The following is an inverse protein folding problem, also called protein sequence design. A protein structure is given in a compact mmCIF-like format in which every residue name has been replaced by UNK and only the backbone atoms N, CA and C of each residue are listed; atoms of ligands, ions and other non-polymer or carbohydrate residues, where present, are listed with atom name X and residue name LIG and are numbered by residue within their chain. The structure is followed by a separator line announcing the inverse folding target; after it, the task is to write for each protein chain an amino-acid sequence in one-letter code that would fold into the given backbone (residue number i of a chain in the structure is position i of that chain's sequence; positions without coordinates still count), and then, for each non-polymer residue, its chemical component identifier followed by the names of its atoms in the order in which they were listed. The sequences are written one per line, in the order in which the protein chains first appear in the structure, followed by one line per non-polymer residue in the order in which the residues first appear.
data_IF_361536643681
#
_entry.id   IF_361536643681
#
_cell.length_a   1.000
_cell.length_b   1.000
_cell.length_c   1.000
_cell.angle_alpha   90.00
_cell.angle_beta   90.00
_cell.angle_gamma   90.00
#
_symmetry.space_group_name_H-M   'P 1'
#
loop_
_entity.id
_entity.type
_entity.pdbx_description
1 polymer ?
#
# COMPACT_ATOMS: atom_id res chain seq x y z
N UNK A 1 3.54 -49.54 -31.32
CA UNK A 1 3.29 -48.16 -31.89
C UNK A 1 3.12 -48.07 -33.24
N UNK A 2 2.03 -47.98 -33.75
CA UNK A 2 2.11 -47.74 -35.51
C UNK A 2 2.63 -47.27 -36.27
N UNK A 3 3.32 -47.03 -36.97
CA UNK A 3 4.42 -46.12 -38.02
C UNK A 3 3.31 -45.18 -38.38
N UNK A 4 2.55 -44.63 -38.66
CA UNK A 4 1.54 -43.74 -38.92
C UNK A 4 1.52 -43.19 -37.80
N UNK A 5 1.45 -43.13 -36.01
CA UNK A 5 1.42 -41.96 -35.46
C UNK A 5 3.09 -41.55 -35.96
N UNK A 6 4.26 -41.83 -35.81
CA UNK A 6 5.45 -41.26 -35.96
C UNK A 6 5.11 -39.85 -37.17
N UNK A 7 4.62 -40.78 -38.74
CA UNK A 7 4.68 -39.47 -39.73
C UNK A 7 3.84 -38.30 -39.59
N UNK A 8 2.76 -38.81 -38.51
CA UNK A 8 1.96 -37.98 -38.07
C UNK A 8 2.51 -36.52 -37.27
N UNK A 9 2.91 -37.02 -36.07
CA UNK A 9 3.58 -36.28 -35.42
C UNK A 9 5.06 -35.53 -36.24
N UNK A 10 6.09 -36.57 -36.77
CA UNK A 10 6.79 -35.37 -37.72
C UNK A 10 6.29 -34.18 -38.59
N UNK A 11 5.35 -34.78 -39.26
CA UNK A 11 4.26 -33.59 -40.11
C UNK A 11 3.44 -32.18 -39.14
N UNK A 12 3.13 -32.62 -38.11
CA UNK A 12 2.48 -31.64 -37.21
C UNK A 12 3.61 -30.56 -36.38
N UNK A 13 5.17 -31.05 -36.72
CA UNK A 13 5.82 -30.21 -35.41
C UNK A 13 6.09 -28.99 -36.18
N UNK A 14 6.85 -29.43 -37.62
CA UNK A 14 7.17 -28.37 -38.81
C UNK A 14 5.89 -27.32 -38.94
N UNK A 15 4.53 -28.17 -39.05
CA UNK A 15 3.53 -26.97 -39.54
C UNK A 15 3.28 -26.34 -37.94
N UNK A 16 3.16 -26.46 -36.89
CA UNK A 16 3.34 -25.70 -35.73
C UNK A 16 4.57 -24.89 -35.47
N UNK A 17 5.70 -25.16 -35.65
CA UNK A 17 7.08 -24.53 -35.72
C UNK A 17 6.46 -23.09 -36.93
N UNK A 18 6.25 -23.59 -37.99
CA UNK A 18 6.02 -22.49 -39.23
C UNK A 18 4.66 -21.70 -38.59
N UNK A 19 3.83 -21.34 -38.05
CA UNK A 19 2.30 -21.51 -37.33
C UNK A 19 3.16 -20.56 -36.29
N UNK A 20 3.96 -20.49 -35.33
CA UNK A 20 4.42 -20.78 -34.28
C UNK A 20 5.52 -19.22 -34.83
N UNK A 21 6.26 -19.54 -35.85
CA UNK A 21 7.02 -18.21 -36.30
C UNK A 21 6.60 -17.26 -37.22
N UNK A 22 5.36 -17.85 -37.54
CA UNK A 22 4.70 -16.61 -38.36
C UNK A 22 3.77 -15.45 -37.55
N UNK A 23 3.17 -16.40 -36.08
CA UNK A 23 2.47 -15.15 -35.25
C UNK A 23 4.19 -14.59 -34.75
N UNK A 24 4.96 -14.82 -34.27
CA UNK A 24 6.33 -14.16 -34.43
C UNK A 24 6.69 -13.12 -35.17
N UNK A 25 6.85 -13.52 -36.19
CA UNK A 25 7.09 -12.77 -37.51
C UNK A 25 5.72 -11.84 -37.68
N UNK A 26 4.13 -11.95 -37.84
CA UNK A 26 2.79 -11.16 -37.91
C UNK A 26 2.77 -10.35 -36.39
N UNK A 27 3.21 -10.61 -35.33
CA UNK A 27 3.56 -9.88 -34.04
C UNK A 27 4.10 -8.54 -34.30
N UNK A 28 5.31 -8.87 -35.06
CA UNK A 28 6.08 -7.76 -35.56
C UNK A 28 6.30 -7.16 -36.21
N UNK A 29 4.80 -6.99 -37.26
CA UNK A 29 4.36 -5.82 -38.11
C UNK A 29 3.32 -4.90 -38.01
N UNK A 30 2.81 -4.97 -36.77
CA UNK A 30 1.85 -4.55 -35.83
C UNK A 30 2.68 -3.46 -34.70
N UNK A 31 3.68 -2.93 -35.36
CA UNK A 31 4.61 -1.38 -35.01
C UNK A 31 3.75 -0.92 -34.74
N UNK A 32 3.20 -0.61 -33.34
CA UNK A 32 2.86 0.75 -32.36
C UNK A 32 4.80 1.27 -32.27
N UNK A 33 4.44 2.46 -32.00
CA UNK A 33 5.59 3.27 -31.99
C UNK A 33 5.89 3.19 -30.60
N UNK A 34 6.42 2.44 -30.17
CA UNK A 34 6.60 1.69 -28.79
C UNK A 34 8.02 2.74 -28.54
N UNK A 35 8.25 2.89 -27.32
CA UNK A 35 9.90 3.15 -26.84
C UNK A 35 10.87 1.96 -27.38
N UNK A 36 12.43 2.30 -27.18
CA UNK A 36 13.10 1.41 -27.63
C UNK A 36 13.63 -0.03 -26.16
N UNK A 37 13.93 -0.77 -26.75
CA UNK A 37 13.51 -1.83 -25.56
C UNK A 37 14.94 -3.36 -25.97
N UNK A 38 14.72 -4.17 -25.55
CA UNK A 38 15.60 -5.42 -25.78
C UNK A 38 14.35 -6.49 -26.65
N UNK A 39 14.72 -6.87 -27.42
CA UNK A 39 13.92 -7.83 -27.92
C UNK A 39 13.66 -9.01 -27.30
N UNK A 40 12.60 -9.70 -26.81
CA UNK A 40 12.49 -11.08 -25.95
C UNK A 40 11.21 -11.91 -27.04
N UNK A 41 11.67 -12.73 -26.81
CA UNK A 41 10.62 -13.90 -27.05
C UNK A 41 9.99 -14.41 -26.31
N UNK A 42 8.06 -14.10 -26.56
CA UNK A 42 7.54 -14.00 -25.76
C UNK A 42 7.03 -14.68 -24.76
N UNK A 43 7.94 -16.05 -25.09
CA UNK A 43 7.42 -16.93 -23.64
C UNK A 43 8.47 -17.48 -23.06
N UNK A 44 10.16 -17.16 -23.43
CA UNK A 44 11.34 -17.47 -22.89
C UNK A 44 11.70 -15.88 -21.81
N UNK A 45 11.07 -14.47 -22.57
CA UNK A 45 11.45 -13.57 -22.10
C UNK A 45 10.66 -12.95 -20.48
N UNK A 46 8.98 -13.62 -20.75
CA UNK A 46 8.41 -13.36 -19.99
C UNK A 46 8.46 -14.53 -18.67
N UNK A 47 9.04 -15.62 -18.72
CA UNK A 47 9.68 -16.40 -17.73
C UNK A 47 10.61 -16.22 -16.87
N UNK A 48 11.48 -15.34 -17.28
CA UNK A 48 12.31 -14.88 -17.08
C UNK A 48 12.40 -13.77 -16.23
N UNK A 49 11.28 -13.04 -15.94
CA UNK A 49 10.85 -11.76 -15.05
C UNK A 49 9.83 -12.72 -13.64
N UNK A 50 9.31 -13.60 -14.27
CA UNK A 50 8.63 -14.35 -13.25
C UNK A 50 9.34 -14.87 -12.32
N UNK A 51 11.06 -15.31 -12.61
CA UNK A 51 11.75 -15.63 -11.68
C UNK A 51 12.66 -15.06 -11.17
N UNK A 52 12.98 -13.95 -11.52
CA UNK A 52 13.44 -12.82 -10.40
C UNK A 52 12.66 -11.93 -9.91
N UNK A 53 13.27 -11.13 -8.67
CA UNK A 53 12.47 -10.23 -7.19
C UNK A 53 12.63 -8.84 -8.00
N UNK A 54 11.85 -7.84 -8.37
CA UNK A 54 11.94 -6.46 -8.43
C UNK A 54 12.46 -6.14 -7.80
N UNK A 55 13.88 -6.36 -6.91
CA UNK A 55 15.10 -5.76 -6.37
C UNK A 55 16.54 -6.60 -7.20
N UNK A 56 16.04 -7.18 -8.25
CA UNK A 56 16.82 -7.86 -9.22
C UNK A 56 16.71 -6.77 -10.52
N UNK A 57 14.90 -6.36 -10.46
CA UNK A 57 14.63 -5.30 -11.63
C UNK A 57 15.40 -3.73 -11.28
N UNK A 58 15.52 -3.20 -10.48
CA UNK A 58 16.29 -2.01 -10.18
C UNK A 58 17.74 -2.02 -10.87
N UNK A 59 18.57 -2.58 -10.60
CA UNK A 59 19.56 -2.82 -11.58
C UNK A 59 19.98 -2.95 -12.82
N UNK A 60 18.76 -3.81 -13.20
CA UNK A 60 18.25 -4.16 -14.86
C UNK A 60 18.11 -3.00 -15.80
N UNK A 61 17.14 -2.60 -15.15
CA UNK A 61 16.85 -0.74 -15.48
C UNK A 61 17.35 -0.08 -15.39
N UNK A 62 18.51 -0.10 -14.72
CA UNK A 62 19.47 0.79 -14.68
C UNK A 62 19.99 0.95 -16.11
N UNK A 63 20.57 -0.99 -16.07
CA UNK A 63 21.57 -1.52 -17.19
C UNK A 63 20.62 -1.05 -18.54
N UNK A 64 19.50 -0.99 -18.91
CA UNK A 64 18.60 -0.67 -19.87
C UNK A 64 18.85 0.92 -19.83
N UNK A 65 18.34 1.34 -19.03
CA UNK A 65 18.51 3.09 -19.21
C UNK A 65 19.85 3.34 -19.86
N UNK A 66 21.15 2.51 -19.93
CA UNK A 66 22.33 3.38 -20.12
C UNK A 66 22.21 3.20 -21.38
N UNK A 67 21.76 1.41 -21.93
CA UNK A 67 21.52 1.25 -23.14
C UNK A 67 20.26 1.84 -24.15
N UNK A 68 19.17 2.18 -23.56
CA UNK A 68 18.43 2.52 -24.79
C UNK A 68 17.58 3.94 -24.21
N UNK A 69 18.35 4.28 -23.23
CA UNK A 69 17.78 5.81 -23.20
C UNK A 69 16.03 6.03 -21.71
N UNK A 70 15.99 7.17 -21.49
CA UNK A 70 14.80 7.17 -20.19
C UNK A 70 13.82 6.55 -20.41
N UNK A 71 12.95 5.99 -21.54
CA UNK A 71 11.86 5.34 -22.04
C UNK A 71 11.90 4.24 -22.40
N UNK A 72 11.64 3.15 -21.99
CA UNK A 72 11.95 1.44 -22.00
C UNK A 72 11.14 0.83 -22.08
N UNK A 73 10.85 -0.41 -23.62
CA UNK A 73 10.29 -0.98 -23.34
C UNK A 73 10.29 -2.38 -22.75
N UNK A 74 10.17 -3.32 -22.14
CA UNK A 74 9.86 -4.35 -21.57
C UNK A 74 8.44 -5.03 -21.84
N UNK A 75 8.74 -6.65 -22.29
CA UNK A 75 7.91 -7.37 -22.63
C UNK A 75 7.19 -8.50 -20.92
N UNK A 76 6.13 -7.96 -20.39
CA UNK A 76 6.47 -8.36 -19.09
C UNK A 76 5.32 -9.26 -19.09
N UNK A 77 4.72 -10.52 -19.01
CA UNK A 77 3.49 -11.23 -19.74
C UNK A 77 3.00 -10.93 -20.74
N UNK A 78 1.77 -10.95 -21.40
CA UNK A 78 1.06 -10.70 -22.28
C UNK A 78 1.14 -8.89 -22.65
N UNK A 79 1.73 -7.79 -22.04
CA UNK A 79 1.47 -6.79 -22.16
C UNK A 79 2.55 -6.00 -22.45
N UNK A 80 3.25 -5.34 -23.21
CA UNK A 80 4.29 -4.54 -22.92
C UNK A 80 4.21 -3.31 -21.48
N UNK A 81 5.43 -3.19 -20.88
CA UNK A 81 5.39 -2.62 -19.71
C UNK A 81 6.48 -1.40 -20.30
N UNK A 82 6.04 -0.35 -20.19
CA UNK A 82 6.77 1.20 -20.27
C UNK A 82 7.67 1.19 -19.01
N UNK A 83 8.72 1.72 -18.77
CA UNK A 83 9.61 2.35 -17.58
C UNK A 83 10.19 3.51 -17.78
N UNK A 84 9.86 4.37 -17.37
CA UNK A 84 10.38 5.87 -17.47
C UNK A 84 11.33 5.73 -16.32
N UNK A 85 12.53 6.35 -16.80
CA UNK A 85 13.67 6.27 -15.57
C UNK A 85 14.40 8.05 -15.61
N UNK A 86 13.47 8.59 -16.05
CA UNK A 86 13.82 10.16 -16.01
C UNK A 86 12.80 11.31 -15.44
N UNK A 87 13.27 11.77 -14.12
CA UNK A 87 12.61 12.78 -13.53
C UNK A 87 11.69 13.68 -14.46
N UNK A 88 12.55 14.25 -15.41
CA UNK A 88 12.07 15.29 -16.21
C UNK A 88 10.66 14.74 -16.68
N UNK A 89 10.79 13.36 -17.57
CA UNK A 89 9.71 12.48 -18.00
C UNK A 89 8.76 12.10 -17.72
N UNK A 90 8.86 11.62 -16.29
CA UNK A 90 7.65 11.52 -15.20
C UNK A 90 7.14 12.42 -14.87
N UNK A 91 7.87 13.77 -14.54
CA UNK A 91 7.03 15.06 -14.15
C UNK A 91 6.07 15.61 -15.15
N UNK A 92 6.18 14.88 -16.83
CA UNK A 92 5.09 15.58 -18.16
C UNK A 92 4.41 14.48 -17.54
N UNK A 93 4.29 12.76 -17.42
CA UNK A 93 3.39 12.22 -17.48
C UNK A 93 2.83 12.31 -16.67
N UNK A 94 2.83 12.47 -14.89
CA UNK A 94 1.75 12.60 -13.67
C UNK A 94 1.52 13.76 -13.47
N UNK A 95 2.25 15.00 -13.85
CA UNK A 95 1.53 16.23 -13.61
C UNK A 95 1.01 16.84 -14.49
N UNK A 96 1.77 17.22 -16.05
CA UNK A 96 1.37 17.74 -16.97
C UNK A 96 0.13 16.90 -17.68
N UNK A 97 0.35 15.94 -18.31
CA UNK A 97 -0.07 14.99 -18.88
C UNK A 97 -1.12 14.01 -17.90
N UNK A 98 -1.79 14.65 -16.38
CA UNK A 98 -2.20 13.41 -15.34
C UNK A 98 -3.08 12.99 -15.76
N UNK A 99 -4.12 13.86 -16.16
CA UNK A 99 -5.10 12.81 -16.89
C UNK A 99 -5.20 11.75 -17.95
N UNK A 100 -4.54 11.51 -18.33
CA UNK A 100 -4.10 10.22 -19.22
C UNK A 100 -2.93 9.07 -18.68
N UNK A 101 -2.75 9.52 -17.76
CA UNK A 101 -1.35 8.51 -16.69
C UNK A 101 -1.99 8.16 -15.50
N UNK A 102 -2.83 8.93 -15.03
CA UNK A 102 -3.68 8.82 -13.97
C UNK A 102 -4.55 7.25 -13.80
N UNK A 103 -4.56 7.15 -14.21
CA UNK A 103 -5.43 5.07 -14.60
C UNK A 103 -4.61 4.28 -14.49
N UNK A 104 -4.98 2.82 -13.84
CA UNK A 104 -4.46 1.76 -13.65
C UNK A 104 -4.91 0.24 -14.67
N UNK A 105 -3.78 -0.39 -14.72
CA UNK A 105 -4.00 -1.35 -16.17
C UNK A 105 -5.39 -2.14 -15.42
N UNK A 106 -6.20 -2.77 -16.37
CA UNK A 106 -7.12 -3.77 -15.90
C UNK A 106 -6.74 -5.41 -15.01
N UNK A 107 -6.67 -5.64 -13.90
CA UNK A 107 -6.65 -6.43 -12.89
C UNK A 107 -6.54 -7.44 -13.96
N UNK A 108 -5.54 -8.81 -13.21
CA UNK A 108 -5.75 -10.08 -13.48
C UNK A 108 -6.35 -10.54 -12.52
N UNK A 109 -6.84 -11.91 -12.81
CA UNK A 109 -8.13 -12.62 -11.58
C UNK A 109 -7.69 -12.96 -9.85
N UNK A 110 -6.00 -12.96 -9.95
CA UNK A 110 -5.46 -12.96 -8.93
C UNK A 110 -6.07 -11.99 -8.14
N UNK A 111 -5.16 -11.06 -8.76
CA UNK A 111 -5.04 -8.99 -8.13
C UNK A 111 -6.93 -8.95 -8.10
N UNK A 112 -8.17 -9.20 -8.95
CA UNK A 112 -8.74 -8.96 -8.42
C UNK A 112 -9.82 -9.45 -7.10
N UNK A 113 -9.61 -10.31 -6.83
CA UNK A 113 -9.85 -11.15 -5.51
C UNK A 113 -9.36 -9.98 -4.44
N UNK A 114 -7.91 -9.62 -4.26
CA UNK A 114 -7.39 -9.02 -3.58
C UNK A 114 -7.86 -7.42 -3.47
N UNK A 115 -8.29 -6.93 -4.25
CA UNK A 115 -8.46 -5.30 -5.08
C UNK A 115 -10.07 -5.13 -4.63
N UNK A 116 -10.92 -6.28 -4.43
CA UNK A 116 -12.32 -5.96 -4.66
C UNK A 116 -12.88 -5.29 -6.06
N UNK A 117 -11.92 -6.47 -7.29
CA UNK A 117 -12.83 -6.15 -8.27
C UNK A 117 -12.34 -4.43 -8.56
N UNK A 118 -11.14 -4.14 -8.06
CA UNK A 118 -10.30 -2.50 -8.16
C UNK A 118 -11.15 -1.44 -7.51
N UNK A 119 -12.29 -1.70 -6.46
CA UNK A 119 -12.75 -0.70 -5.73
C UNK A 119 -12.27 -0.19 -4.91
N UNK A 120 -10.69 -0.54 -4.74
CA UNK A 120 -9.73 0.87 -3.64
C UNK A 120 -9.31 2.02 -4.17
N UNK A 121 -8.47 2.43 -3.82
CA UNK A 121 -8.33 3.93 -3.47
C UNK A 121 -6.69 3.53 -4.26
N UNK A 122 -6.28 2.47 -4.30
CA UNK A 122 -5.01 2.52 -5.06
C UNK A 122 -5.04 1.76 -6.30
N UNK A 123 -6.10 0.96 -6.34
CA UNK A 123 -5.91 -0.26 -7.83
C UNK A 123 -7.60 0.69 -8.19
N UNK A 124 -8.27 1.42 -8.20
CA UNK A 124 -9.25 1.81 -9.03
C UNK A 124 -8.71 2.35 -10.09
N UNK A 125 -10.09 2.44 -11.47
CA UNK A 125 -9.73 2.96 -12.51
C UNK A 125 -9.92 4.75 -12.27
N UNK A 126 -8.89 5.07 -12.95
CA UNK A 126 -9.00 6.77 -13.12
C UNK A 126 -10.88 6.98 -13.34
N UNK A 127 -12.19 7.44 -12.50
CA UNK A 127 -12.73 7.63 -12.92
C UNK A 127 -13.87 7.96 -11.93
N UNK A 128 -15.31 8.13 -11.87
CA UNK A 128 -16.23 8.37 -11.25
C UNK A 128 -15.79 7.73 -9.40
N UNK A 129 -15.79 6.15 -9.60
CA UNK A 129 -15.69 5.56 -8.55
C UNK A 129 -14.04 6.31 -7.52
N UNK A 130 -13.47 6.02 -8.58
CA UNK A 130 -12.18 6.87 -7.60
C UNK A 130 -12.34 8.12 -7.54
N UNK A 131 -12.56 9.36 -7.88
CA UNK A 131 -12.93 10.56 -7.33
C UNK A 131 -13.31 10.39 -6.39
N UNK A 132 -14.52 9.37 -6.42
CA UNK A 132 -15.73 9.64 -4.85
C UNK A 132 -14.96 9.55 -3.71
N UNK A 133 -14.14 8.16 -4.21
CA UNK A 133 -13.48 7.42 -2.78
C UNK A 133 -12.02 8.22 -2.13
N UNK A 134 -11.55 8.80 -3.07
CA UNK A 134 -10.77 10.07 -3.53
C UNK A 134 -10.85 11.30 -2.26
N UNK A 135 -11.74 11.78 -2.86
CA UNK A 135 -12.46 12.88 -2.36
C UNK A 135 -12.73 12.79 -0.41
N UNK A 136 -13.51 11.92 -0.56
CA UNK A 136 -13.97 11.29 0.51
C UNK A 136 -12.86 10.98 1.57
N UNK A 137 -11.76 10.19 1.37
CA UNK A 137 -10.68 9.87 2.77
C UNK A 137 -10.14 11.45 2.61
N UNK A 138 -9.88 12.10 1.93
CA UNK A 138 -9.35 13.51 1.69
C UNK A 138 -9.80 14.36 2.36
N UNK A 139 -11.05 14.85 2.31
CA UNK A 139 -11.69 15.29 3.18
C UNK A 139 -12.00 15.26 4.47
N UNK A 140 -12.67 13.91 4.55
CA UNK A 140 -13.06 13.70 5.89
C UNK A 140 -11.95 13.24 7.02
N UNK A 141 -10.62 12.64 6.30
CA UNK A 141 -9.98 12.23 7.84
C UNK A 141 -8.19 12.74 7.09
N UNK A 142 -7.96 12.74 5.92
CA UNK A 142 -6.21 13.60 5.72
C UNK A 142 -6.09 15.17 5.27
N UNK A 143 -7.43 15.61 5.19
CA UNK A 143 -7.38 17.16 4.81
C UNK A 143 -6.85 17.53 6.41
N UNK A 144 -5.66 18.67 6.45
CA UNK A 144 -5.16 19.41 6.96
C UNK A 144 -6.31 20.38 8.16
N UNK A 145 -7.25 20.72 8.33
CA UNK A 145 -8.22 20.97 8.75
C UNK A 145 -8.66 20.02 10.03
N UNK A 146 -8.58 18.86 9.74
CA UNK A 146 -8.88 17.33 10.47
C UNK A 146 -7.27 17.07 11.16
N UNK A 147 -6.10 17.84 10.70
CA UNK A 147 -4.67 17.38 11.41
C UNK A 147 -5.61 17.24 13.13
N UNK A 148 -5.97 18.61 13.55
CA UNK A 148 -6.08 18.60 14.93
C UNK A 148 -6.78 17.55 16.21
N UNK A 149 -8.11 17.14 15.36
CA UNK A 149 -9.20 16.24 16.12
C UNK A 149 -8.38 15.10 16.23
N UNK A 150 -7.37 14.77 15.51
CA UNK A 150 -6.77 13.55 16.26
C UNK A 150 -5.65 13.29 16.79
N UNK A 151 -4.94 15.03 17.44
CA UNK A 151 -4.02 15.18 18.57
C UNK A 151 -4.05 14.48 19.91
N UNK A 152 -4.72 14.15 20.24
CA UNK A 152 -5.18 13.02 21.53
C UNK A 152 -4.70 11.65 21.20
N UNK A 153 -5.30 11.16 19.78
CA UNK A 153 -4.89 9.78 19.37
C UNK A 153 -3.55 10.11 19.45
N UNK A 154 -3.13 11.05 19.07
CA UNK A 154 -1.28 10.86 18.13
C UNK A 154 -0.58 10.78 19.94
N UNK A 155 -1.08 11.46 20.30
CA UNK A 155 -0.51 11.91 21.69
C UNK A 155 -0.69 10.35 23.03
N UNK A 156 -1.70 9.71 22.63
CA UNK A 156 -2.00 8.31 23.10
C UNK A 156 -0.82 7.40 22.28
N UNK A 157 -0.88 7.08 21.14
CA UNK A 157 0.33 6.44 20.47
C UNK A 157 1.69 6.65 20.98
N UNK A 158 1.80 7.97 20.97
CA UNK A 158 3.57 8.27 21.08
C UNK A 158 3.73 7.93 22.85
N UNK A 159 2.43 7.63 24.12
CA UNK A 159 2.51 7.26 24.85
C UNK A 159 2.70 5.95 24.71
N UNK A 160 1.97 5.19 24.39
CA UNK A 160 2.20 3.54 23.88
C UNK A 160 3.52 3.62 23.60
N UNK A 161 4.32 4.28 22.51
CA UNK A 161 5.47 4.20 21.85
C UNK A 161 6.56 3.74 22.95
N UNK A 162 6.73 5.12 23.79
CA UNK A 162 7.41 5.47 24.70
C UNK A 162 7.88 4.37 25.60
N UNK A 163 6.61 3.97 26.41
CA UNK A 163 6.39 2.83 27.33
C UNK A 163 6.45 1.56 26.84
N UNK A 164 6.44 0.98 25.35
CA UNK A 164 6.76 -0.47 25.22
C UNK A 164 8.26 -0.19 24.99
N UNK A 165 9.06 1.22 24.32
CA UNK A 165 10.54 0.85 24.55
C UNK A 165 11.25 0.95 25.76
N UNK A 166 10.67 1.50 26.60
CA UNK A 166 10.92 1.52 27.67
C UNK A 166 11.30 -0.05 28.51
N UNK A 167 9.60 -0.55 28.47
CA UNK A 167 9.41 -1.85 29.03
C UNK A 167 10.74 -2.84 28.44
N UNK A 168 10.93 -2.89 26.71
CA UNK A 168 11.99 -3.76 26.33
C UNK A 168 13.10 -3.59 26.58
N UNK A 169 13.66 -1.72 26.40
CA UNK A 169 15.02 -1.51 27.09
C UNK A 169 15.56 -2.12 28.17
N UNK A 170 14.40 -1.95 30.08
CA UNK A 170 14.70 -2.82 30.77
C UNK A 170 14.21 -4.27 30.74
N UNK A 171 14.12 -4.67 30.18
CA UNK A 171 14.06 -6.47 30.67
C UNK A 171 14.94 -6.72 29.15
N UNK A 172 15.46 -6.13 27.95
CA UNK A 172 17.02 -6.22 27.48
C UNK A 172 18.08 -5.73 28.58
N UNK A 173 18.23 -4.89 29.39
CA UNK A 173 19.24 -4.97 30.44
C UNK A 173 19.09 -6.05 31.10
N UNK A 174 18.50 -6.72 32.05
CA UNK A 174 18.02 -7.68 33.19
C UNK A 174 18.25 -8.97 32.71
N UNK A 175 17.81 -9.64 31.07
CA UNK A 175 18.28 -10.69 30.67
C UNK A 175 19.32 -11.77 29.95
N UNK A 176 19.73 -13.50 30.35
CA UNK A 176 21.09 -13.25 29.62
C UNK A 176 21.19 -13.71 28.13
N UNK A 177 20.76 -12.33 27.91
CA UNK A 177 21.29 -11.93 26.47
C UNK A 177 21.34 -10.77 26.00
N UNK A 178 22.60 -10.39 27.17
CA UNK A 178 23.14 -8.97 27.32
C UNK A 178 23.83 -8.41 25.86
N UNK A 179 23.08 -8.29 24.45
CA UNK A 179 23.69 -7.57 23.43
C UNK A 179 22.69 -7.73 22.87
N UNK A 180 21.66 -8.34 22.64
CA UNK A 180 20.59 -8.03 21.07
C UNK A 180 20.09 -6.67 21.31
N UNK A 181 19.92 -5.64 21.93
CA UNK A 181 19.25 -4.48 21.73
C UNK A 181 17.77 -4.35 21.30
N UNK A 182 17.18 -3.31 21.36
CA UNK A 182 15.84 -3.28 20.91
C UNK A 182 15.78 -2.96 19.80
N UNK A 183 14.64 -4.19 19.22
CA UNK A 183 14.09 -4.41 17.73
C UNK A 183 12.87 -2.89 17.67
N UNK A 184 13.99 -1.46 17.16
CA UNK A 184 13.11 -0.21 17.43
C UNK A 184 11.96 -1.04 16.26
N UNK A 185 12.04 -0.83 15.05
CA UNK A 185 10.68 -0.83 13.87
C UNK A 185 9.35 -1.66 14.23
N UNK A 186 9.80 -2.92 15.33
CA UNK A 186 8.46 -3.04 15.96
C UNK A 186 7.48 -2.36 16.83
N UNK A 187 8.25 -1.71 17.51
CA UNK A 187 7.15 -0.59 18.24
C UNK A 187 7.16 -0.11 17.51
N UNK A 188 7.25 1.13 16.60
CA UNK A 188 7.12 2.21 15.46
C UNK A 188 5.60 1.37 14.52
N UNK A 189 5.61 0.13 14.37
CA UNK A 189 5.07 -0.38 13.68
C UNK A 189 3.59 -0.68 14.15
N UNK A 190 3.63 -1.42 15.44
CA UNK A 190 2.57 -1.52 16.21
C UNK A 190 1.98 -0.35 16.85
N UNK A 191 2.76 1.01 17.09
CA UNK A 191 2.07 2.36 17.59
C UNK A 191 1.82 3.27 16.09
N UNK A 192 2.43 2.42 15.18
CA UNK A 192 1.12 3.41 13.41
C UNK A 192 0.25 2.95 13.63
N UNK A 193 0.69 1.27 13.84
CA UNK A 193 -1.02 0.04 13.47
C UNK A 193 -2.43 0.66 14.32
N UNK A 194 -2.34 0.92 15.56
CA UNK A 194 -2.97 1.35 16.66
C UNK A 194 -3.63 2.64 16.27
N UNK A 195 -3.08 4.07 15.79
CA UNK A 195 -3.21 4.58 14.67
C UNK A 195 -4.21 4.54 13.98
N UNK A 196 -3.76 4.11 13.17
CA UNK A 196 -4.59 3.26 11.91
C UNK A 196 -5.59 3.22 12.09
N UNK A 197 -6.02 2.02 13.41
CA UNK A 197 -6.67 1.29 13.53
C UNK A 197 -7.80 2.13 13.98
N UNK A 198 -7.35 2.70 14.43
CA UNK A 198 -8.28 4.23 15.57
C UNK A 198 -8.81 5.38 14.93
N UNK A 199 -8.21 5.59 13.81
CA UNK A 199 -8.37 6.16 12.74
C UNK A 199 -9.73 5.81 11.98
N UNK A 200 -9.33 4.44 11.63
CA UNK A 200 -10.53 3.54 10.74
C UNK A 200 -11.82 3.50 11.28
N UNK A 201 -11.27 2.90 12.49
CA UNK A 201 -12.70 2.38 13.31
C UNK A 201 -13.52 3.22 14.40
N UNK A 202 -12.45 4.17 14.74
CA UNK A 202 -13.03 5.36 16.11
C UNK A 202 -12.90 4.38 17.51
N UNK A 203 -12.40 3.44 17.60
CA UNK A 203 -12.43 2.90 18.90
C UNK A 203 -10.81 2.61 19.16
N UNK A 204 -10.46 2.15 20.31
CA UNK A 204 -9.32 2.10 20.88
C UNK A 204 -9.13 0.76 21.22
N UNK A 205 -9.22 -0.43 20.43
CA UNK A 205 -9.15 -1.70 20.41
C UNK A 205 -8.02 -2.30 21.59
N UNK A 206 -8.65 -3.51 21.39
CA UNK A 206 -7.13 -4.20 22.73
C UNK A 206 -6.47 -4.81 21.85
N UNK A 207 -5.39 -4.86 22.74
CA UNK A 207 -3.70 -4.99 21.82
C UNK A 207 -4.46 -6.84 21.03
N UNK A 208 -4.82 -7.68 21.90
CA UNK A 208 -5.39 -8.44 20.76
C UNK A 208 -5.97 -8.45 19.24
N UNK A 209 -7.24 -7.72 19.44
CA UNK A 209 -7.47 -7.44 18.49
C UNK A 209 -7.03 -6.53 17.16
N UNK A 210 -5.77 -6.31 17.60
CA UNK A 210 -5.12 -4.99 16.78
C UNK A 210 -4.11 -5.99 16.42
N UNK A 211 -3.32 -6.86 16.92
CA UNK A 211 -2.80 -8.60 16.13
C UNK A 211 -3.37 -8.90 15.45
N UNK A 212 -4.66 -9.19 16.24
CA UNK A 212 -5.26 -10.01 14.99
C UNK A 212 -5.80 -9.28 13.60
N UNK A 213 -6.08 -7.71 13.64
CA UNK A 213 -6.34 -6.52 12.08
C UNK A 213 -4.68 -7.20 11.67
N UNK A 214 -4.02 -6.74 12.42
CA UNK A 214 -2.15 -6.90 11.59
C UNK A 214 -2.20 -7.79 11.07
N UNK A 215 -2.08 -9.04 12.05
CA UNK A 215 -1.68 -10.33 11.02
C UNK A 215 -2.23 -10.35 9.59
N UNK A 216 -3.97 -10.34 9.75
CA UNK A 216 -4.93 -10.41 8.25
C UNK A 216 -4.18 -9.73 7.17
N UNK A 217 -4.25 -8.14 7.18
CA UNK A 217 -3.70 -7.32 6.87
C UNK A 217 -2.09 -7.16 6.42
N UNK A 218 -1.39 -7.78 7.22
CA UNK A 218 0.03 -8.14 6.67
C UNK A 218 0.46 -9.35 5.92
N UNK A 219 -0.34 -10.26 5.98
CA UNK A 219 -0.99 -11.52 5.13
C UNK A 219 -1.28 -11.10 3.76
N UNK A 220 -2.13 -10.27 3.70
CA UNK A 220 -2.68 -9.80 2.46
C UNK A 220 -1.95 -9.25 1.52
N UNK A 221 -0.53 -8.11 2.48
CA UNK A 221 0.11 -7.12 1.56
C UNK A 221 1.29 -8.46 0.88
N UNK A 222 2.06 -9.51 2.31
CA UNK A 222 3.01 -10.17 1.39
C UNK A 222 2.64 -11.26 0.59
N UNK A 223 1.39 -11.38 0.56
CA UNK A 223 0.91 -12.50 -0.33
C UNK A 223 0.43 -12.11 -1.99
N UNK A 224 0.65 -10.85 -1.94
CA UNK A 224 -0.02 -10.15 -2.88
C UNK A 224 0.98 -10.80 -4.48
N UNK A 225 2.46 -10.81 -4.28
CA UNK A 225 3.35 -11.42 -5.22
C UNK A 225 3.22 -13.48 -4.86
N UNK A 226 3.38 -13.82 -3.99
CA UNK A 226 2.75 -15.00 -4.05
C UNK A 226 1.85 -15.24 -4.81
N UNK A 227 0.93 -14.97 -5.34
CA UNK A 227 -0.04 -15.19 -5.97
C UNK A 227 -0.40 -15.06 -7.27
N UNK A 228 1.28 -13.95 -7.76
CA UNK A 228 1.46 -13.62 -9.72
C UNK A 228 1.52 -14.84 -10.39
N UNK A 229 2.03 -16.21 -9.85
CA UNK A 229 1.86 -17.55 -10.53
C UNK A 229 0.35 -17.68 -11.38
N UNK A 230 -0.61 -17.35 -10.47
CA UNK A 230 -1.82 -17.09 -10.76
C UNK A 230 -2.58 -16.42 -11.92
N UNK A 231 -1.94 -15.38 -12.25
CA UNK A 231 -1.73 -14.47 -13.59
C UNK A 231 -1.13 -14.50 -14.79
N UNK A 232 0.00 -15.98 -14.74
CA UNK A 232 0.56 -16.12 -15.46
C UNK A 232 -0.17 -17.23 -16.56
N UNK A 233 -1.32 -17.36 -16.46
CA UNK A 233 -1.76 -18.53 -16.98
C UNK A 233 -3.20 -18.72 -16.86
N UNK A 234 -4.48 -17.74 -16.93
CA UNK A 234 -5.32 -17.77 -16.23
C UNK A 234 -6.31 -18.86 -16.16
N UNK A 235 -6.44 -18.91 -17.55
CA UNK A 235 -7.15 -20.69 -18.26
C UNK A 235 -7.21 -22.02 -17.42
N UNK A 236 -5.54 -22.18 -18.44
CA UNK A 236 -5.19 -23.70 -17.58
C UNK A 236 -4.71 -23.28 -16.07
N UNK A 237 -4.68 -22.46 -15.51
CA UNK A 237 -3.81 -22.14 -14.13
C UNK A 237 -5.09 -22.13 -12.98
N UNK A 238 -6.46 -22.15 -13.40
CA UNK A 238 -7.56 -22.70 -12.26
C UNK A 238 -7.15 -23.89 -11.62
N UNK A 239 -7.62 -24.91 -13.38
CA UNK A 239 -7.27 -26.19 -12.73
C UNK A 239 -5.85 -26.74 -12.38
N UNK A 240 -4.75 -26.50 -13.07
CA UNK A 240 -3.29 -26.76 -12.01
C UNK A 240 -3.24 -26.02 -10.81
N UNK A 241 -3.12 -24.93 -10.42
CA UNK A 241 -3.18 -24.67 -9.37
C UNK A 241 -4.34 -24.32 -8.33
N UNK A 242 -5.48 -24.97 -8.52
CA UNK A 242 -6.76 -25.26 -7.72
C UNK A 242 -6.19 -25.32 -6.48
N UNK A 243 -5.24 -25.47 -5.57
CA UNK A 243 -4.68 -25.08 -3.91
C UNK A 243 -4.25 -23.87 -3.59
N UNK A 244 -3.10 -23.15 -5.06
CA UNK A 244 -2.99 -21.94 -4.67
C UNK A 244 -4.52 -20.92 -4.52
N UNK A 245 -5.17 -21.03 -5.59
CA UNK A 245 -6.65 -20.86 -5.64
C UNK A 245 -7.36 -20.86 -4.35
N UNK A 246 -7.37 -21.90 -4.30
CA UNK A 246 -7.94 -22.35 -2.47
C UNK A 246 -7.46 -21.18 -1.41
N UNK A 247 -6.01 -21.49 -1.31
CA UNK A 247 -5.27 -20.52 -0.76
C UNK A 247 -5.84 -18.92 -0.55
N UNK A 248 -5.59 -18.94 -1.36
CA UNK A 248 -5.90 -16.98 -2.08
C UNK A 248 -7.61 -16.73 -1.77
N UNK A 249 -8.54 -17.28 -1.69
CA UNK A 249 -9.79 -17.34 -1.15
C UNK A 249 -9.88 -17.46 0.51
N UNK A 250 -9.22 -18.52 0.98
CA UNK A 250 -9.16 -18.89 2.03
C UNK A 250 -8.85 -17.25 3.32
N UNK A 251 -7.77 -16.58 2.13
CA UNK A 251 -6.84 -15.63 3.14
C UNK A 251 -7.82 -14.00 3.09
N UNK A 252 -8.76 -14.23 2.04
CA UNK A 252 -9.15 -13.26 1.89
C UNK A 252 -10.86 -13.41 2.66
N UNK A 253 -11.05 -14.62 3.09
CA UNK A 253 -12.33 -14.91 4.06
C UNK A 253 -11.83 -14.31 5.13
N UNK A 254 -10.68 -15.02 5.45
CA UNK A 254 -9.77 -14.67 6.84
C UNK A 254 -9.71 -13.22 7.09
N UNK A 255 -9.55 -12.33 6.35
CA UNK A 255 -9.35 -10.98 6.39
C UNK A 255 -11.13 -10.34 6.77
N UNK A 256 -12.16 -11.11 5.91
CA UNK A 256 -13.43 -10.81 6.18
C UNK A 256 -13.79 -10.54 7.40
N UNK A 257 -13.46 -11.96 8.10
CA UNK A 257 -13.97 -12.54 9.26
C UNK A 257 -13.56 -11.49 10.60
N UNK A 258 -12.35 -11.08 10.22
CA UNK A 258 -11.84 -9.96 11.34
C UNK A 258 -12.20 -8.92 11.21
N UNK A 259 -12.49 -7.90 9.73
CA UNK A 259 -13.01 -6.74 9.60
C UNK A 259 -14.43 -6.42 9.73
N UNK A 260 -15.05 -7.48 9.46
CA UNK A 260 -16.65 -6.89 8.71
C UNK A 260 -17.43 -6.89 10.18
N UNK A 261 -16.97 -7.83 11.17
CA UNK A 261 -17.73 -7.25 12.45
C UNK A 261 -17.32 -6.15 13.15
N UNK A 262 -16.23 -5.23 12.88
CA UNK A 262 -15.92 -4.28 12.84
C UNK A 262 -16.82 -3.10 12.16
N UNK A 263 -16.44 -3.17 11.20
CA UNK A 263 -17.20 -2.67 9.86
C UNK A 263 -18.69 -2.48 10.43
N UNK A 264 -19.36 -3.42 10.96
CA UNK A 264 -21.10 -3.81 10.97
C UNK A 264 -21.21 -2.90 11.90
N UNK A 265 -20.71 -3.15 13.40
CA UNK A 265 -20.77 -2.41 14.92
C UNK A 265 -20.39 -1.03 14.24
N UNK A 266 -19.70 -0.57 13.59
CA UNK A 266 -20.25 1.02 13.47
C UNK A 266 -21.12 1.23 12.65
N UNK A 267 -21.15 0.54 11.60
CA UNK A 267 -22.63 0.89 10.57
C UNK A 267 -23.92 1.19 11.85
N UNK A 268 -24.35 -0.19 12.69
CA UNK A 268 -25.17 0.09 13.75
C UNK A 268 -25.34 1.67 14.49
N UNK A 269 -23.79 1.96 15.09
CA UNK A 269 -23.53 2.85 16.02
C UNK A 269 -23.75 4.46 14.90
N UNK A 270 -23.55 4.30 13.80
CA UNK A 270 -24.17 5.23 12.97
C UNK A 270 -25.52 5.34 12.52
N UNK A 271 -25.91 4.33 12.06
CA UNK A 271 -27.73 4.15 12.58
C UNK A 271 -28.50 4.84 13.85
N UNK A 272 -27.74 4.48 14.78
CA UNK A 272 -28.51 4.37 16.31
C UNK A 272 -28.41 6.50 16.14
N UNK A 273 -27.19 6.61 16.34
CA UNK A 273 -27.29 8.48 16.37
C UNK A 273 -27.84 9.22 15.32
N UNK A 274 -27.76 8.79 14.23
CA UNK A 274 -28.76 9.40 12.88
C UNK A 274 -30.51 9.78 13.92
N UNK A 275 -30.63 8.17 14.37
CA UNK A 275 -32.29 8.07 14.91
C UNK A 275 -32.42 8.79 16.34
N UNK A 276 -31.41 8.98 16.95
CA UNK A 276 -31.61 10.01 18.03
C UNK A 276 -31.16 11.64 17.83
N UNK A 277 -31.06 11.93 16.33
CA UNK A 277 -31.06 13.32 16.45
C UNK A 277 -32.41 13.90 16.89
N UNK A 278 -32.38 15.49 17.67
CA UNK A 278 -33.64 15.61 17.46
C UNK A 278 -33.59 16.80 16.11
N UNK A 279 -35.33 17.15 16.09
CA UNK A 279 -35.09 18.11 14.98
C UNK A 279 -34.55 19.32 15.30
N UNK A 280 -34.24 19.72 14.12
CA UNK A 280 -33.03 21.22 13.84
C UNK A 280 -34.23 22.25 14.29
N UNK A 281 -33.76 22.54 15.74
CA UNK A 281 -34.62 23.91 16.18
C UNK A 281 -34.37 24.05 17.66
N UNK A 282 -33.55 25.02 18.14
CA UNK A 282 -33.10 26.09 19.44
C UNK A 282 -32.21 24.97 20.27
N UNK A 283 -31.04 25.66 20.00
CA UNK A 283 -30.09 24.76 21.50
C UNK A 283 -29.58 26.31 21.54
N UNK A 284 -28.72 26.77 22.97
CA UNK A 284 -28.59 27.64 23.88
C UNK A 284 -26.92 28.02 23.16
N UNK A 285 -26.13 28.80 22.43
CA UNK A 285 -25.33 28.57 21.98
C UNK A 285 -24.09 28.60 23.31
N UNK A 286 -24.37 28.77 24.70
CA UNK A 286 -23.45 28.43 25.53
C UNK A 286 -23.25 26.97 25.90
N UNK A 287 -24.71 26.00 26.01
CA UNK A 287 -24.92 25.05 25.85
C UNK A 287 -23.58 24.51 24.97
N UNK A 288 -23.67 24.98 23.30
CA UNK A 288 -22.88 24.40 22.30
C UNK A 288 -21.29 24.16 22.49
N UNK A 289 -20.95 25.38 23.25
CA UNK A 289 -19.44 24.75 23.61
C UNK A 289 -18.74 24.21 24.39
N UNK A 290 -19.73 24.15 25.70
CA UNK A 290 -19.41 22.99 26.62
C UNK A 290 -19.32 21.56 26.32
N UNK A 291 -20.89 21.29 25.21
CA UNK A 291 -20.57 20.20 24.78
C UNK A 291 -19.42 19.81 23.58
N UNK A 292 -19.46 21.24 22.93
CA UNK A 292 -18.22 21.06 21.99
C UNK A 292 -16.64 20.56 22.63
N UNK A 293 -16.60 21.56 23.68
CA UNK A 293 -15.53 21.23 24.26
C UNK A 293 -15.00 19.98 25.04
N UNK A 294 -16.45 19.08 25.79
CA UNK A 294 -16.42 17.82 26.09
C UNK A 294 -16.77 16.93 25.03
N UNK A 295 -17.32 16.80 24.29
CA UNK A 295 -17.20 15.95 23.05
C UNK A 295 -15.73 16.20 22.08
N UNK A 296 -15.32 16.74 21.79
CA UNK A 296 -13.92 17.11 21.51
C UNK A 296 -13.04 15.83 21.22
N UNK A 297 -12.63 15.15 22.74
CA UNK A 297 -12.22 14.33 22.99
C UNK A 297 -12.69 12.66 22.75
N UNK A 298 -13.96 13.02 22.10
CA UNK A 298 -15.03 11.37 22.33
C UNK A 298 -15.71 11.60 20.48
N UNK A 299 -15.80 12.53 19.84
CA UNK A 299 -16.58 12.47 19.05
C UNK A 299 -15.34 12.72 17.69
N UNK A 300 -14.66 11.35 17.56
CA UNK A 300 -13.91 11.33 16.87
C UNK A 300 -14.09 10.69 15.40
N UNK A 301 -14.27 11.51 14.42
CA UNK A 301 -14.36 10.83 12.92
C UNK A 301 -13.86 9.11 12.40
N UNK A 302 -14.69 8.91 12.40
CA UNK A 302 -14.06 7.27 11.94
C UNK A 302 -14.13 6.88 10.69
N UNK A 303 -13.25 6.70 10.29
CA UNK A 303 -13.07 7.06 8.00
C UNK A 303 -14.63 5.68 8.09
N UNK A 304 -14.52 4.67 8.32
CA UNK A 304 -15.92 3.73 8.65
C UNK A 304 -17.20 4.55 8.55
N UNK A 305 -17.41 5.31 9.21
CA UNK A 305 -18.54 5.76 9.19
C UNK A 305 -18.70 7.05 8.45
N UNK A 306 -17.97 7.40 7.68
CA UNK A 306 -17.75 8.78 6.56
C UNK A 306 -18.56 7.73 5.08
N UNK A 307 -17.73 6.00 5.32
CA UNK A 307 -18.40 5.78 4.04
C UNK A 307 -19.66 5.02 3.95
N UNK A 308 -20.63 4.99 5.04
CA UNK A 308 -21.70 4.64 5.38
C UNK A 308 -22.98 5.17 4.17
N UNK A 309 -22.92 6.25 4.15
CA UNK A 309 -24.05 6.68 2.98
C UNK A 309 -23.29 7.36 1.98
N UNK A 310 -22.32 6.73 1.30
CA UNK A 310 -21.15 6.82 0.31
C UNK A 310 -22.21 6.39 -1.16
N UNK A 311 -22.77 6.53 -1.88
CA UNK A 311 -22.63 6.76 -2.73
C UNK A 311 -21.92 6.44 -3.78
N UNK A 312 -21.94 5.36 -4.69
CA UNK A 312 -21.06 5.07 -5.82
C UNK A 312 -21.54 5.69 -6.91
N UNK A 313 -21.30 6.26 -8.02
CA UNK A 313 -21.36 6.64 -9.10
C UNK A 313 -21.73 5.70 -10.03
N UNK A 314 -22.99 5.26 -10.54
CA UNK A 314 -23.48 4.05 -12.25
C UNK A 314 -22.12 4.98 -12.96
N UNK A 315 -21.22 4.08 -13.70
CA UNK A 315 -20.20 4.87 -14.57
C UNK A 315 -20.62 5.14 -15.90
N UNK A 316 -21.01 6.21 -16.03
CA UNK A 316 -21.39 7.55 -17.38
C UNK A 316 -21.10 8.43 -16.88
N UNK A 317 -20.41 9.43 -17.00
CA UNK A 317 -20.24 10.65 -16.91
C UNK A 317 -18.74 11.21 -17.85
N UNK A 318 -18.92 12.02 -18.76
CA UNK A 318 -17.41 12.69 -19.45
C UNK A 318 -17.24 13.51 -18.30
N UNK A 319 -15.51 13.53 -18.61
CA UNK A 319 -14.63 14.31 -17.40
C UNK A 319 -14.81 15.32 -18.35
N UNK A 320 -14.81 16.83 -17.43
CA UNK A 320 -14.56 18.21 -17.36
C UNK A 320 -13.20 18.05 -17.18
N UNK A 321 -12.13 18.71 -17.56
CA UNK A 321 -11.24 19.26 -17.93
C UNK A 321 -11.02 20.38 -16.21
N UNK A 322 -10.06 20.02 -15.51
CA UNK A 322 -9.73 20.38 -14.65
C UNK A 322 -8.27 20.71 -14.04
N UNK A 323 -8.07 21.95 -14.40
CA UNK A 323 -6.39 22.55 -14.19
C UNK A 323 -5.30 22.39 -13.23
N UNK A 324 -5.17 22.18 -13.58
CA UNK A 324 -3.90 21.62 -11.96
C UNK A 324 -2.36 22.70 -12.25
N UNK A 325 -2.49 23.35 -11.03
CA UNK A 325 -1.37 24.96 -10.38
C UNK A 325 -0.24 24.35 -10.83
N UNK A 326 0.76 24.66 -11.36
CA UNK A 326 2.21 24.77 -11.97
C UNK A 326 3.05 24.29 -11.15
N UNK A 327 3.19 23.39 -10.26
CA UNK A 327 4.30 23.03 -9.30
C UNK A 327 5.60 22.97 -10.11
N UNK A 328 6.75 23.81 -9.22
CA UNK A 328 8.47 24.37 -9.62
C UNK A 328 8.79 22.87 -9.88
N UNK A 329 10.31 23.46 -10.16
CA UNK A 329 10.85 22.14 -10.83
C UNK A 329 11.23 20.97 -9.61
N UNK A 330 10.36 20.02 -9.78
CA UNK A 330 10.34 18.61 -9.06
C UNK A 330 11.70 18.43 -9.53
N UNK A 331 12.62 17.81 -8.68
CA UNK A 331 13.73 17.01 -8.61
C UNK A 331 13.37 15.41 -8.08
N UNK A 332 12.75 15.27 -6.96
CA UNK A 332 12.50 14.23 -6.28
C UNK A 332 10.66 13.42 -5.97
N UNK A 333 9.97 12.47 -6.36
CA UNK A 333 8.95 12.27 -6.18
C UNK A 333 8.46 10.86 -4.92
N UNK A 334 9.41 11.33 -3.59
CA UNK A 334 8.87 10.04 -2.61
C UNK A 334 7.39 9.63 -2.32
N UNK A 335 6.54 10.97 -2.65
CA UNK A 335 5.02 10.61 -2.63
C UNK A 335 4.39 10.31 -3.79
N UNK A 336 4.62 10.22 -4.49
CA UNK A 336 4.53 10.21 -6.17
C UNK A 336 3.81 12.05 -6.42
N UNK A 337 3.72 11.89 -7.59
CA UNK A 337 2.81 13.31 -8.17
C UNK A 337 1.48 13.17 -8.71
N UNK A 338 0.90 14.24 -8.79
CA UNK A 338 0.07 14.81 -10.00
C UNK A 338 -1.31 14.13 -9.44
N UNK A 339 -2.53 14.07 -10.12
CA UNK A 339 -3.89 14.01 -9.57
C UNK A 339 -3.76 12.61 -8.78
N UNK A 340 -2.99 11.15 -8.55
CA UNK A 340 -3.06 10.36 -7.90
C UNK A 340 -1.93 10.36 -6.91
N UNK A 341 -1.28 11.31 -6.45
CA UNK A 341 -0.15 11.93 -5.76
C UNK A 341 -1.04 11.22 -3.68
N UNK A 342 -0.04 10.78 -3.09
CA UNK A 342 0.02 10.22 -1.86
C UNK A 342 -1.54 11.22 -1.39
N UNK A 343 -2.38 10.29 -0.55
CA UNK A 343 -3.53 11.39 0.18
C UNK A 343 -2.95 11.42 1.31
N UNK A 344 -2.30 10.78 2.27
CA UNK A 344 -1.71 10.93 3.19
C UNK A 344 -0.42 11.88 3.68
N UNK A 345 0.14 12.31 2.51
CA UNK A 345 1.71 12.68 2.77
C UNK A 345 1.99 13.76 3.86
N UNK A 346 0.95 14.72 4.06
CA UNK A 346 0.88 15.21 4.87
C UNK A 346 0.65 15.01 6.45
N UNK A 347 0.00 13.81 6.37
CA UNK A 347 0.10 13.28 8.05
C UNK A 347 1.11 12.52 8.26
N UNK A 348 1.94 11.67 7.01
CA UNK A 348 3.00 11.31 7.48
C UNK A 348 4.19 11.91 7.68
N UNK A 349 4.33 13.12 6.72
CA UNK A 349 5.44 13.89 7.20
C UNK A 349 4.93 14.44 8.78
N UNK A 350 4.12 14.91 9.32
CA UNK A 350 3.76 15.49 11.06
C UNK A 350 4.08 14.34 11.58
N UNK A 351 3.64 13.30 10.99
CA UNK A 351 3.82 11.63 11.98
C UNK A 351 5.43 11.76 12.67
N UNK A 352 6.30 11.93 11.52
CA UNK A 352 7.36 11.85 11.38
C UNK A 352 8.47 12.65 12.59
N UNK A 353 7.75 14.28 11.64
CA UNK A 353 8.20 15.00 12.58
C UNK A 353 8.10 14.70 14.51
N UNK A 354 6.89 14.78 14.48
CA UNK A 354 6.22 14.50 16.03
C UNK A 354 7.12 13.03 16.37
N UNK A 355 7.33 11.69 16.18
CA UNK A 355 7.86 10.80 16.76
C UNK A 355 9.95 10.95 16.79
N UNK A 356 9.84 11.46 15.92
CA UNK A 356 11.67 11.53 16.01
C UNK A 356 12.21 12.38 16.79
N UNK A 357 10.92 13.37 16.51
CA UNK A 357 11.71 15.16 17.64
C UNK A 357 11.53 14.18 19.17
N UNK A 358 9.91 13.71 18.98
CA UNK A 358 10.10 12.86 21.01
C UNK A 358 11.15 11.40 21.08
N UNK A 359 11.26 11.00 20.26
CA UNK A 359 11.99 9.81 20.27
C UNK A 359 13.77 10.46 20.82
N UNK A 360 13.87 11.60 20.01
CA UNK A 360 15.61 12.27 20.67
C UNK A 360 15.60 12.96 21.93
N UNK A 361 14.60 13.36 22.14
CA UNK A 361 14.26 14.22 23.20
C UNK A 361 13.92 13.15 24.92
N UNK A 362 13.31 12.20 23.97
CA UNK A 362 13.11 10.78 25.62
C UNK A 362 14.57 10.17 25.59
N UNK A 363 14.84 9.66 24.52
CA UNK A 363 16.24 8.41 24.87
C UNK A 363 17.43 9.60 24.46
N UNK A 364 18.39 8.39 24.99
CA UNK A 364 19.80 8.77 24.32
C UNK A 364 19.84 7.40 23.17
N UNK A 365 20.26 6.97 22.22
CA UNK A 365 20.37 5.88 21.27
C UNK A 365 22.42 5.55 21.04
N UNK A 366 21.88 4.49 21.79
CA UNK A 366 23.58 4.04 21.43
C UNK A 366 23.75 2.50 20.97
N UNK A 367 24.32 2.17 19.90
CA UNK A 367 24.30 1.11 19.10
C UNK A 367 24.32 -0.17 19.95
N UNK A 368 23.53 -1.23 19.52
CA UNK A 368 23.62 -2.52 20.04
C UNK A 368 25.02 -3.69 20.13
N UNK A 369 25.75 -3.61 20.62
CA UNK A 369 27.00 -4.10 20.60
C UNK A 369 27.48 -5.38 19.70
N UNK A 370 25.92 -6.12 19.70
CA UNK A 370 26.27 -7.40 19.55
C UNK A 370 25.85 -7.06 17.34
N UNK A 371 25.58 -5.94 16.81
CA UNK A 371 24.94 -5.64 15.76
C UNK A 371 26.14 -4.59 14.96
N UNK A 372 26.59 -4.86 13.57
CA UNK A 372 27.63 -3.96 13.45
C UNK A 372 26.97 -2.33 13.09
N UNK A 373 27.77 -1.80 12.36
CA UNK A 373 27.11 -0.18 12.78
C UNK A 373 26.07 -0.11 11.52
N UNK A 374 24.99 1.05 12.29
CA UNK A 374 23.60 1.26 11.14
C UNK A 374 23.89 0.88 9.73
N UNK A 375 23.44 -0.61 9.70
CA UNK A 375 22.88 -1.36 8.12
C UNK A 375 21.75 -0.32 7.50
N UNK A 376 22.55 0.37 6.46
CA UNK A 376 20.98 0.67 5.66
C UNK A 376 21.00 -0.19 4.22
N UNK A 377 21.53 -1.23 4.35
CA UNK A 377 21.00 -2.29 3.08
C UNK A 377 19.76 -2.29 3.16
N UNK A 378 18.93 -2.84 1.59
CA UNK A 378 17.74 -3.18 1.42
C UNK A 378 17.88 -4.11 1.41
N UNK A 379 16.10 -4.60 1.04
CA UNK A 379 15.55 -5.93 0.60
C UNK A 379 13.57 -5.78 0.55
N UNK A 380 13.55 -5.88 -0.57
CA UNK A 380 12.27 -6.30 -1.25
C UNK A 380 11.69 -6.76 -0.75
N UNK A 381 10.14 -6.49 0.29
CA UNK A 381 9.30 -6.96 0.28
C UNK A 381 7.89 -6.88 -0.58
N UNK A 382 7.31 -6.58 -0.16
CA UNK A 382 5.81 -5.72 -0.48
C UNK A 382 6.05 -3.61 -0.89
N UNK A 383 7.19 -3.74 0.04
CA UNK A 383 7.73 -2.53 0.02
C UNK A 383 8.97 -2.60 0.22
N UNK A 384 10.14 -1.58 -0.29
CA UNK A 384 11.51 -1.58 0.31
C UNK A 384 11.52 -1.46 1.49
N UNK A 385 12.30 -2.32 2.52
CA UNK A 385 12.67 -2.37 3.91
C UNK A 385 14.03 -2.50 3.97
N UNK A 386 14.50 -2.04 5.24
CA UNK A 386 15.93 -2.43 5.85
C UNK A 386 16.10 -3.89 5.75
N UNK A 387 17.21 -4.32 5.24
CA UNK A 387 17.78 -5.68 5.79
C UNK A 387 17.74 -5.93 7.28
N UNK A 388 18.69 -5.17 7.63
CA UNK A 388 18.88 -5.66 9.22
C UNK A 388 17.82 -4.30 9.59
N UNK A 389 17.06 -5.22 10.53
CA UNK A 389 16.41 -4.32 10.97
C UNK A 389 17.24 -3.15 12.02
N UNK A 390 17.03 -1.79 12.40
CA UNK A 390 17.76 -0.97 13.59
C UNK A 390 17.07 -1.99 14.80
N UNK A 391 18.59 -2.42 15.44
CA UNK A 391 18.44 -2.92 16.88
C UNK A 391 19.62 -1.37 17.84
N UNK A 392 18.60 -1.22 18.84
CA UNK A 392 19.23 0.25 19.30
C UNK A 392 19.25 -0.24 20.83
N UNK A 393 20.67 0.26 21.69
CA UNK A 393 20.42 0.50 23.22
C UNK A 393 19.77 2.04 23.74
N UNK A 394 18.49 2.21 24.25
CA UNK A 394 17.98 3.47 24.62
C UNK A 394 18.25 3.78 25.95
N UNK A 395 18.65 4.90 26.33
CA UNK A 395 18.91 5.34 28.01
C UNK A 395 17.64 6.53 27.70
N UNK A 396 16.87 6.57 28.47
CA UNK A 396 15.92 7.68 29.12
C UNK A 396 16.69 8.78 29.62
N UNK A 397 16.59 9.94 28.75
CA UNK A 397 17.16 11.25 29.31
C UNK A 397 16.52 11.53 30.51
N UNK A 398 15.06 11.57 30.63
CA UNK A 398 14.59 12.05 31.44
C UNK A 398 13.29 11.11 32.43
N UNK A 399 13.75 10.19 33.06
CA UNK A 399 12.89 9.57 33.80
C UNK A 399 11.61 9.90 34.56
N UNK A 400 11.61 11.05 34.97
CA UNK A 400 10.41 11.84 35.52
C UNK A 400 9.58 12.34 34.94
N UNK A 401 9.60 12.38 33.56
CA UNK A 401 8.96 13.21 31.97
C UNK A 401 8.17 11.96 31.54
N UNK A 402 8.45 10.43 31.46
CA UNK A 402 8.13 9.33 30.92
C UNK A 402 6.65 9.20 31.01
N UNK A 403 6.07 9.22 29.91
CA UNK A 403 4.31 8.80 30.13
C UNK A 403 4.00 7.94 31.04
N UNK A 404 2.93 8.34 32.06
CA UNK A 404 2.51 7.27 32.41
C UNK A 404 1.53 6.43 32.13
N UNK A 405 1.39 4.58 32.21
CA UNK A 405 0.59 4.05 31.31
C UNK A 405 -0.81 4.33 31.21
#
# INVERSE_FOLDING_TARGET
METWFIILISLCIPALLKSLIGLIIYSQEKKQKLPPGPITVPVIGNFLWLRNSFSELEPVLWNLRDKYGPIITLRIGSRPAIFVASHKVAHHALVHNGALFSDRPKVLPASDVLTSNQHIISSATYGPTWRTLRRNLTSEILHPSRVKSYSGARRWVLGILIHRLVVDSTSAQVGVGVGAGVRVVDHFQYAMFCLLVLMCFGDRLQEKQIKEIETVQRQMLLSLRRFDILNFWPILGKTVFRNRWKELFELRQNQEKVLIPLIRSRMELVKQRQQQQPPQGKQDPLDQQVKEELEEEDHRVAYVDTLVDLELPDGKRKLEEGDGEPMQRIKMMPFGAGRRICPGFNLALLHLELFVANLIWYFQWTPAPAHDPVDLSEKQEFTVVMKNPLHAHLIPRHPTALPLP
#
